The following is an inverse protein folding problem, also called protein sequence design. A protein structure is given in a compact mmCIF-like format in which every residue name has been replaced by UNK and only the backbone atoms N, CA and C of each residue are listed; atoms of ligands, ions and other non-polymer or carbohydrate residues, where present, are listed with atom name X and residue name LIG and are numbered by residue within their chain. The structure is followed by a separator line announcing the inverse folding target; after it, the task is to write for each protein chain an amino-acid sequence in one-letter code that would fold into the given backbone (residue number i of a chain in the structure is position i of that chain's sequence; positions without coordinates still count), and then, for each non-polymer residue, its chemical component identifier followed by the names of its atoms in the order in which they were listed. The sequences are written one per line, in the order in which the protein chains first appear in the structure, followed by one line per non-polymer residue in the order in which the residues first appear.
data_IF_180321440961
#
_entry.id   IF_180321440961
#
_cell.length_a   1.000
_cell.length_b   1.000
_cell.length_c   1.000
_cell.angle_alpha   90.00
_cell.angle_beta   90.00
_cell.angle_gamma   90.00
#
_symmetry.space_group_name_H-M   'P 1'
#
loop_
_entity.id
_entity.type
_entity.pdbx_description
1 polymer ?
#
# COMPACT_ATOMS: atom_id res chain seq x y z
N UNK A 1 -2.09 -20.80 -18.53
CA UNK A 1 -0.61 -19.84 -18.67
C UNK A 1 -0.04 -20.55 -17.59
N UNK A 2 0.99 -21.25 -17.38
CA UNK A 2 1.49 -21.67 -15.83
C UNK A 2 1.96 -19.88 -15.24
N UNK A 3 1.56 -19.82 -13.88
CA UNK A 3 1.96 -18.26 -13.17
C UNK A 3 3.60 -18.92 -12.61
N UNK A 4 4.44 -18.73 -13.71
CA UNK A 4 5.44 -18.67 -13.43
C UNK A 4 6.71 -17.49 -12.85
N UNK A 5 7.21 -17.27 -11.80
CA UNK A 5 7.70 -16.29 -11.52
C UNK A 5 9.51 -16.25 -12.12
N UNK A 6 9.56 -15.04 -13.16
CA UNK A 6 11.19 -15.14 -13.44
C UNK A 6 12.13 -14.53 -12.26
N UNK A 7 13.20 -15.93 -11.44
CA UNK A 7 13.92 -15.64 -10.69
C UNK A 7 13.45 -15.08 -9.48
N UNK A 8 12.70 -16.05 -8.60
CA UNK A 8 12.13 -16.13 -7.47
C UNK A 8 12.80 -15.79 -5.90
N UNK A 9 13.33 -14.32 -5.25
CA UNK A 9 14.00 -14.47 -4.31
C UNK A 9 13.05 -15.15 -3.11
N UNK A 10 13.59 -16.45 -2.93
CA UNK A 10 12.62 -17.11 -1.76
C UNK A 10 13.74 -17.18 -0.64
N UNK A 11 12.38 -16.69 0.46
CA UNK A 11 13.36 -17.57 1.63
C UNK A 11 12.42 -18.36 2.26
N UNK A 12 13.06 -19.20 2.71
CA UNK A 12 12.21 -20.48 3.09
C UNK A 12 11.92 -20.42 4.78
N UNK A 13 10.93 -20.65 4.92
CA UNK A 13 9.99 -20.77 6.32
C UNK A 13 9.48 -19.87 6.88
N UNK A 14 9.97 -18.40 6.47
CA UNK A 14 9.76 -17.21 6.69
C UNK A 14 8.13 -16.98 6.97
N UNK A 15 7.54 -17.36 6.16
CA UNK A 15 5.69 -17.54 6.12
C UNK A 15 5.08 -18.51 7.27
N UNK A 16 5.91 -19.73 6.99
CA UNK A 16 5.18 -20.59 8.18
C UNK A 16 5.59 -20.29 9.50
N UNK A 17 6.60 -19.20 9.97
CA UNK A 17 7.13 -18.88 11.09
C UNK A 17 5.82 -17.53 11.65
N UNK A 18 5.80 -16.55 10.60
CA UNK A 18 4.79 -15.36 10.82
C UNK A 18 3.32 -15.92 11.00
N UNK A 19 3.01 -16.63 9.92
CA UNK A 19 1.61 -17.41 10.45
C UNK A 19 1.69 -18.18 11.89
N UNK A 20 2.28 -19.16 11.97
CA UNK A 20 2.05 -20.29 12.70
C UNK A 20 3.36 -20.48 14.26
N UNK A 21 4.22 -19.81 14.00
CA UNK A 21 5.05 -19.69 14.77
C UNK A 21 5.87 -20.95 14.63
N UNK A 22 6.07 -21.45 13.90
CA UNK A 22 6.05 -22.80 13.62
C UNK A 22 7.02 -22.68 12.23
N UNK A 23 8.65 -23.42 12.35
CA UNK A 23 8.93 -23.45 10.80
C UNK A 23 8.66 -24.34 9.69
N UNK A 24 7.76 -25.49 10.61
CA UNK A 24 7.21 -26.98 10.07
C UNK A 24 5.77 -27.04 10.02
N UNK A 25 5.16 -25.69 9.77
CA UNK A 25 3.82 -25.01 9.39
C UNK A 25 3.83 -25.66 8.04
N UNK A 26 3.08 -26.19 7.17
CA UNK A 26 2.75 -26.03 5.87
C UNK A 26 1.78 -25.09 5.62
N UNK A 27 1.87 -24.64 5.05
CA UNK A 27 1.09 -23.03 4.43
C UNK A 27 0.53 -23.86 2.96
N UNK A 28 -0.97 -24.11 2.72
CA UNK A 28 -1.31 -24.39 1.63
C UNK A 28 -1.03 -23.50 0.46
N UNK A 29 -1.09 -24.58 -0.90
CA UNK A 29 -0.66 -23.64 -1.86
C UNK A 29 -1.62 -22.62 -2.20
N UNK A 30 -1.95 -21.79 -3.24
CA UNK A 30 -2.53 -21.65 -3.74
C UNK A 30 -2.76 -22.92 -5.25
N UNK A 31 -2.33 -23.60 -5.77
CA UNK A 31 -2.36 -24.68 -5.98
C UNK A 31 -3.45 -25.64 -5.41
N UNK A 32 -3.56 -25.63 -4.32
CA UNK A 32 -4.91 -27.11 -3.79
C UNK A 32 -6.13 -25.87 -3.40
N UNK A 33 -6.47 -24.93 -4.02
CA UNK A 33 -7.38 -24.58 -4.33
C UNK A 33 -8.04 -24.15 -5.61
N UNK A 34 -9.49 -24.84 -5.65
CA UNK A 34 -10.37 -24.67 -6.88
C UNK A 34 -10.02 -23.32 -7.48
N UNK A 35 -10.28 -23.13 -9.41
CA UNK A 35 -9.37 -22.32 -9.39
C UNK A 35 -10.21 -21.27 -10.00
N UNK A 36 -11.64 -21.27 -9.66
CA UNK A 36 -12.49 -20.76 -9.98
C UNK A 36 -13.00 -19.95 -8.43
N UNK A 37 -11.92 -20.01 -7.65
CA UNK A 37 -11.87 -19.31 -5.92
C UNK A 37 -10.44 -18.60 -5.85
N UNK A 38 -9.76 -18.67 -7.20
CA UNK A 38 -8.59 -17.78 -7.31
C UNK A 38 -9.19 -16.24 -7.05
N UNK A 39 -7.98 -15.39 -6.75
CA UNK A 39 -7.95 -14.40 -6.90
C UNK A 39 -7.75 -13.76 -8.47
N UNK A 40 -8.36 -12.86 -9.59
CA UNK A 40 -8.44 -12.67 -11.16
C UNK A 40 -7.19 -11.82 -11.19
N UNK A 41 -6.60 -11.47 -10.91
CA UNK A 41 -5.15 -10.61 -10.75
C UNK A 41 -3.95 -11.19 -9.63
N UNK A 42 -3.91 -12.40 -9.37
CA UNK A 42 -2.78 -12.70 -8.75
C UNK A 42 -1.32 -11.77 -9.03
N UNK A 43 -0.93 -11.74 -10.05
CA UNK A 43 0.33 -11.32 -10.21
C UNK A 43 0.59 -9.27 -9.95
N UNK A 44 -0.75 -8.86 -10.12
CA UNK A 44 -0.70 -7.22 -9.47
C UNK A 44 -0.83 -7.35 -7.76
N UNK A 45 -1.40 -8.30 -6.95
CA UNK A 45 -1.27 -9.13 -5.86
C UNK A 45 0.01 -9.20 -5.40
N UNK A 46 0.57 -9.89 -6.00
CA UNK A 46 1.69 -10.60 -5.85
C UNK A 46 3.03 -8.70 -5.89
N UNK A 47 3.21 -8.28 -6.80
CA UNK A 47 4.20 -6.83 -6.97
C UNK A 47 3.05 -5.82 -5.61
N UNK A 48 2.50 -5.68 -6.01
CA UNK A 48 1.42 -4.83 -4.68
C UNK A 48 1.59 -5.30 -3.28
N UNK A 49 1.74 -6.37 -3.07
CA UNK A 49 2.53 -6.65 -1.80
C UNK A 49 4.05 -6.90 -1.39
N UNK A 50 4.53 -7.06 -2.29
CA UNK A 50 6.14 -6.95 -2.74
C UNK A 50 6.76 -5.40 -2.01
N UNK A 51 5.74 -4.37 -2.36
CA UNK A 51 6.23 -2.91 -2.56
C UNK A 51 5.49 -2.52 -1.18
N UNK A 52 4.27 -2.54 -0.72
CA UNK A 52 4.23 -2.51 0.53
C UNK A 52 4.77 -3.05 1.58
N UNK A 53 5.67 -4.48 1.39
CA UNK A 53 6.61 -4.97 2.73
C UNK A 53 8.01 -4.17 1.77
N UNK A 54 8.62 -4.20 1.32
CA UNK A 54 9.30 -3.38 0.87
C UNK A 54 9.94 -2.03 1.46
N UNK A 55 8.65 -1.20 0.99
CA UNK A 55 8.19 0.04 1.68
C UNK A 55 8.76 0.07 3.26
N UNK A 56 7.58 -0.56 3.19
CA UNK A 56 7.67 -0.61 4.98
C UNK A 56 8.91 -1.34 5.53
N UNK A 57 9.68 -2.19 5.45
CA UNK A 57 10.78 -2.29 5.35
C UNK A 57 11.92 -0.95 5.34
N UNK A 58 12.33 -0.42 4.83
CA UNK A 58 12.71 0.73 4.46
C UNK A 58 12.54 1.79 5.12
N UNK A 59 11.01 1.95 5.20
CA UNK A 59 11.07 3.12 6.36
C UNK A 59 11.73 2.71 8.19
N UNK A 60 11.12 0.95 8.41
CA UNK A 60 11.60 0.63 9.61
C UNK A 60 13.33 1.00 9.62
N UNK A 61 13.88 1.06 8.88
CA UNK A 61 15.36 0.66 8.63
C UNK A 61 15.66 2.64 8.86
N UNK A 62 15.02 3.29 7.87
CA UNK A 62 15.40 4.72 8.06
C UNK A 62 14.97 5.20 9.47
N UNK A 63 13.91 4.75 10.10
CA UNK A 63 13.35 5.47 11.45
C UNK A 63 14.23 5.08 12.53
N UNK A 64 14.66 3.22 12.53
CA UNK A 64 15.83 2.99 13.43
C UNK A 64 16.88 3.75 13.83
N UNK A 65 17.66 4.00 12.21
CA UNK A 65 18.68 5.05 11.83
C UNK A 65 18.42 6.09 12.50
N UNK A 66 17.13 7.15 12.16
CA UNK A 66 17.44 8.04 12.46
C UNK A 66 17.31 8.32 14.07
N UNK A 67 16.46 7.78 15.11
CA UNK A 67 16.37 7.10 16.23
C UNK A 67 17.68 7.76 16.48
N UNK A 68 18.66 6.58 16.34
CA UNK A 68 20.01 6.28 16.73
C UNK A 68 20.44 7.42 16.53
N UNK A 69 20.82 8.02 15.25
CA UNK A 69 21.21 9.77 15.42
C UNK A 69 20.71 10.70 16.27
N UNK A 70 19.75 10.49 16.62
CA UNK A 70 18.79 11.94 17.26
C UNK A 70 19.44 11.88 18.77
N UNK A 71 19.38 10.22 19.38
CA UNK A 71 20.16 9.56 20.65
C UNK A 71 21.30 10.02 20.93
N UNK A 72 22.40 9.77 19.56
CA UNK A 72 23.48 10.78 19.47
C UNK A 72 23.78 11.92 19.59
N UNK A 73 22.76 12.55 19.45
CA UNK A 73 22.80 14.26 19.58
C UNK A 73 23.25 14.46 18.09
N UNK A 74 23.15 13.94 17.01
CA UNK A 74 23.60 14.02 15.61
C UNK A 74 22.83 14.41 14.83
N UNK A 75 21.50 14.18 14.81
CA UNK A 75 21.16 14.12 13.37
C UNK A 75 20.65 15.66 12.55
N UNK A 76 20.73 16.32 13.28
CA UNK A 76 20.21 17.68 12.49
C UNK A 76 22.22 18.37 12.05
N UNK A 77 23.14 17.36 11.91
CA UNK A 77 24.09 17.27 11.66
C UNK A 77 24.13 16.73 10.83
N UNK A 78 23.55 15.69 10.01
CA UNK A 78 23.89 14.43 9.43
C UNK A 78 23.04 14.52 8.69
N UNK A 79 23.20 15.65 7.02
CA UNK A 79 22.41 16.10 6.22
C UNK A 79 22.35 15.38 5.43
N UNK A 80 22.58 13.84 4.74
CA UNK A 80 22.33 13.12 3.87
C UNK A 80 20.88 12.47 4.47
N UNK A 81 20.93 11.84 5.85
CA UNK A 81 19.51 11.50 6.52
C UNK A 81 18.23 12.54 6.62
N UNK A 82 18.35 13.42 6.78
CA UNK A 82 17.33 14.29 6.52
C UNK A 82 17.07 14.45 4.80
N UNK A 83 17.65 14.04 4.16
CA UNK A 83 17.56 14.18 2.66
C UNK A 83 16.69 13.24 2.40
N UNK A 84 17.57 11.79 2.98
CA UNK A 84 16.46 10.67 2.85
C UNK A 84 14.84 10.92 3.63
N UNK A 85 15.03 11.26 4.53
CA UNK A 85 13.92 11.74 5.67
C UNK A 85 12.45 12.64 4.67
N UNK A 86 13.32 13.57 3.65
CA UNK A 86 12.26 14.21 3.28
C UNK A 86 11.87 13.52 2.06
N UNK A 87 12.67 13.16 1.28
CA UNK A 87 12.40 12.17 0.19
C UNK A 87 11.41 11.50 0.48
N UNK A 88 11.65 10.60 1.80
CA UNK A 88 10.78 9.55 2.02
C UNK A 88 9.29 9.86 1.64
N UNK A 89 8.61 11.39 1.89
CA UNK A 89 6.82 11.79 2.01
C UNK A 89 6.52 11.15 1.50
N UNK A 90 6.34 11.17 0.22
CA UNK A 90 5.37 10.66 -0.76
C UNK A 90 5.25 9.24 -0.66
N UNK A 91 6.44 8.36 -0.13
CA UNK A 91 6.66 6.69 -0.18
C UNK A 91 5.26 6.09 0.82
N UNK A 92 5.11 6.47 1.73
CA UNK A 92 4.28 5.86 2.47
C UNK A 92 2.64 5.94 1.88
N UNK A 93 2.53 7.50 1.46
CA UNK A 93 0.85 6.50 0.59
C UNK A 93 0.93 5.61 -0.83
N UNK A 94 2.09 5.53 -0.98
CA UNK A 94 2.18 4.08 -2.00
C UNK A 94 2.49 3.00 -1.16
N UNK A 95 2.52 2.62 -0.28
CA UNK A 95 2.90 1.45 0.61
C UNK A 95 1.38 1.25 1.13
N UNK A 96 0.86 2.70 1.04
CA UNK A 96 -0.83 2.16 2.13
C UNK A 96 -1.23 1.38 0.78
N UNK A 97 -1.39 2.63 -0.20
CA UNK A 97 -2.16 1.91 -1.68
C UNK A 97 -1.99 0.76 -1.67
N UNK A 98 -0.66 0.21 -1.87
CA UNK A 98 -0.19 -1.24 -2.20
C UNK A 98 -0.57 -2.11 -1.61
N UNK A 99 -0.83 -1.38 -0.21
CA UNK A 99 -1.47 -2.68 1.30
C UNK A 99 -2.66 -2.77 0.73
N UNK A 100 -3.85 -1.71 0.30
CA UNK A 100 -4.70 -2.09 0.15
C UNK A 100 -5.47 -2.39 -1.17
N UNK A 101 -4.48 -2.39 -2.26
CA UNK A 101 -4.81 -2.97 -3.26
C UNK A 101 -4.48 -4.67 -2.72
N UNK A 102 -3.24 -5.21 -1.83
CA UNK A 102 -3.10 -6.36 -1.89
C UNK A 102 -3.94 -7.14 -0.78
N UNK A 103 -4.81 -6.60 -0.16
CA UNK A 103 -6.15 -7.04 0.82
C UNK A 103 -7.09 -6.60 -0.20
N UNK A 104 -7.28 -5.95 -0.76
CA UNK A 104 -8.66 -5.95 -1.63
C UNK A 104 -8.95 -7.09 -2.90
N UNK A 105 -7.50 -7.48 -3.77
CA UNK A 105 -7.09 -8.01 -4.92
C UNK A 105 -7.22 -9.29 -4.12
N UNK A 106 -6.68 -9.83 -2.57
CA UNK A 106 -6.30 -10.93 -2.22
C UNK A 106 -7.70 -11.31 -1.98
N UNK A 107 -8.86 -10.33 -1.53
CA UNK A 107 -10.13 -10.80 -1.33
C UNK A 107 -11.15 -11.23 -2.49
N UNK A 108 -11.00 -10.88 -3.67
CA UNK A 108 -11.61 -11.08 -5.13
C UNK A 108 -11.52 -12.71 -4.89
N UNK A 109 -12.53 -13.58 -5.12
CA UNK A 109 -13.88 -13.14 -5.90
C UNK A 109 -14.49 -12.95 -4.96
N UNK A 110 -14.37 -12.35 -3.76
CA UNK A 110 -15.34 -12.93 -2.37
C UNK A 110 -15.82 -11.46 -2.26
N UNK A 111 -17.18 -10.95 -1.88
CA UNK A 111 -17.43 -9.94 -1.29
C UNK A 111 -17.37 -10.61 0.18
N UNK A 112 -18.23 -11.87 0.35
CA UNK A 112 -18.15 -11.78 1.78
C UNK A 112 -17.40 -13.46 1.92
N UNK A 113 -16.54 -13.99 1.98
CA UNK A 113 -16.00 -15.27 1.91
C UNK A 113 -16.63 -16.22 2.21
N UNK A 114 -17.47 -17.22 1.33
CA UNK A 114 -18.38 -18.34 1.33
C UNK A 114 -19.69 -18.10 1.66
N UNK A 115 -20.00 -17.17 1.44
CA UNK A 115 -21.64 -16.56 1.29
C UNK A 115 -21.43 -15.66 0.02
N UNK A 116 -21.03 -14.64 -0.60
CA UNK A 116 -21.37 -13.61 -1.73
C UNK A 116 -20.20 -13.57 -2.72
N UNK A 117 -20.23 -13.30 -3.95
CA UNK A 117 -19.54 -12.70 -4.74
C UNK A 117 -19.60 -11.86 -5.16
N UNK A 118 -18.17 -11.22 -5.55
CA UNK A 118 -18.53 -9.85 -5.92
C UNK A 118 -19.49 -9.25 -7.33
N UNK A 119 -19.00 -10.65 -8.24
CA UNK A 119 -20.11 -10.78 -9.33
C UNK A 119 -22.24 -10.32 -9.13
N UNK A 120 -22.12 -10.69 -7.62
CA UNK A 120 -23.65 -11.28 -7.11
C UNK A 120 -23.64 -9.64 -6.19
N UNK A 121 -22.29 -8.73 -6.19
CA UNK A 121 -23.08 -7.62 -5.71
C UNK A 121 -23.29 -6.53 -6.39
N UNK A 122 -23.60 -6.36 -7.76
CA UNK A 122 -23.77 -5.05 -8.51
C UNK A 122 -25.47 -5.29 -8.54
N UNK A 123 -25.83 -4.16 -8.09
CA UNK A 123 -27.40 -3.78 -8.19
C UNK A 123 -27.92 -4.00 -9.79
N UNK A 124 -28.95 -4.86 -10.04
CA UNK A 124 -29.61 -4.81 -11.50
C UNK A 124 -30.38 -3.67 -11.71
N UNK A 125 -30.41 -2.56 -10.67
CA UNK A 125 -31.57 -1.47 -10.55
C UNK A 125 -31.12 -0.58 -11.61
N UNK A 126 -29.69 -0.13 -11.69
CA UNK A 126 -29.39 0.91 -12.01
C UNK A 126 -28.49 0.36 -13.38
N UNK A 127 -28.78 1.67 -14.29
CA UNK A 127 -28.80 1.86 -15.64
C UNK A 127 -26.52 2.25 -15.75
N UNK A 128 -25.85 1.12 -16.34
CA UNK A 128 -24.19 0.97 -16.54
C UNK A 128 -23.87 3.11 -16.73
N UNK A 129 -24.48 3.60 -17.67
CA UNK A 129 -24.73 4.42 -18.10
C UNK A 129 -24.79 6.03 -16.43
N UNK A 130 -25.65 5.46 -16.24
CA UNK A 130 -25.43 6.56 -14.16
C UNK A 130 -24.30 5.98 -13.76
N UNK A 131 -23.97 4.89 -14.01
CA UNK A 131 -22.90 4.30 -12.62
C UNK A 131 -21.37 5.01 -13.15
N UNK A 132 -20.89 4.95 -14.78
CA UNK A 132 -19.87 6.08 -15.21
C UNK A 132 -20.27 6.99 -15.32
N UNK A 133 -21.48 7.54 -15.65
CA UNK A 133 -21.46 9.67 -15.03
C UNK A 133 -21.11 9.68 -13.52
N UNK A 134 -21.72 9.13 -12.82
CA UNK A 134 -21.31 9.28 -11.30
C UNK A 134 -20.21 8.91 -10.76
N UNK A 135 -19.61 8.00 -11.39
CA UNK A 135 -18.25 7.91 -11.19
C UNK A 135 -16.86 8.86 -11.89
N UNK A 136 -17.31 9.16 -13.07
CA UNK A 136 -16.47 10.85 -13.75
C UNK A 136 -16.88 11.35 -12.83
N UNK A 137 -18.20 12.15 -12.23
CA UNK A 137 -18.04 12.83 -11.39
C UNK A 137 -17.22 13.26 -10.32
N UNK A 138 -17.73 11.77 -9.49
CA UNK A 138 -16.25 11.82 -8.03
C UNK A 138 -15.21 11.72 -8.76
N UNK A 139 -14.94 11.44 -9.74
CA UNK A 139 -13.29 10.76 -10.18
C UNK A 139 -12.96 12.54 -10.40
N UNK A 140 -13.72 13.34 -10.73
CA UNK A 140 -13.78 15.18 -11.28
C UNK A 140 -13.05 15.59 -9.92
N UNK A 141 -14.52 15.49 -8.96
CA UNK A 141 -14.20 16.28 -7.46
C UNK A 141 -13.12 15.77 -7.33
N UNK A 142 -12.97 14.38 -6.58
CA UNK A 142 -11.80 14.17 -6.27
C UNK A 142 -10.06 14.91 -6.58
N UNK A 143 -10.20 14.79 -7.97
CA UNK A 143 -9.03 15.65 -8.88
C UNK A 143 -9.16 16.67 -8.36
N UNK A 144 -10.32 17.37 -8.59
CA UNK A 144 -10.13 18.51 -8.04
C UNK A 144 -9.50 19.13 -6.48
N UNK A 145 -9.82 18.61 -5.44
CA UNK A 145 -9.46 18.15 -4.14
C UNK A 145 -7.80 18.26 -3.72
N UNK A 146 -7.98 17.21 -4.95
CA UNK A 146 -6.23 16.37 -4.46
C UNK A 146 -5.69 17.91 -5.14
N UNK A 147 -5.73 18.43 -6.52
CA UNK A 147 -5.00 19.78 -7.03
C UNK A 147 -5.16 20.68 -6.04
N UNK A 148 -6.15 21.39 -5.36
CA UNK A 148 -6.04 22.18 -4.43
C UNK A 148 -5.48 22.11 -3.02
N UNK A 149 -5.44 20.43 -2.86
CA UNK A 149 -4.73 20.06 -1.70
C UNK A 149 -3.27 20.34 -1.90
N UNK A 150 -2.72 20.17 -3.10
CA UNK A 150 -1.32 19.94 -3.23
C UNK A 150 -1.07 21.49 -3.22
N UNK A 151 -1.75 22.45 -4.06
CA UNK A 151 -0.97 23.48 -4.12
C UNK A 151 -1.45 24.60 -2.38
N UNK A 152 -2.44 24.14 -1.41
CA UNK A 152 -2.27 24.45 -0.74
C UNK A 152 -1.08 23.79 0.40
N UNK A 153 -0.60 22.83 0.34
CA UNK A 153 0.41 22.37 0.91
C UNK A 153 1.67 23.17 0.64
N UNK A 154 1.90 23.05 -0.75
CA UNK A 154 3.01 24.01 -1.14
C UNK A 154 2.83 25.16 -1.19
N UNK A 155 2.15 25.59 -0.97
CA UNK A 155 1.30 27.09 -0.35
C UNK A 155 2.09 27.23 1.20
N UNK A 156 1.55 26.89 1.72
CA UNK A 156 1.87 26.89 3.82
C UNK A 156 3.87 26.17 3.58
N UNK A 157 4.08 25.38 2.70
CA UNK A 157 5.59 24.74 3.01
C UNK A 157 6.50 26.23 2.39
N UNK A 158 6.14 26.58 1.89
CA UNK A 158 6.85 28.07 1.03
C UNK A 158 6.50 29.37 1.79
N UNK A 159 5.43 29.20 2.63
CA UNK A 159 5.24 30.11 3.57
C UNK A 159 6.26 30.48 4.66
N UNK A 160 6.66 28.81 5.12
CA UNK A 160 7.60 28.68 6.02
C UNK A 160 6.70 29.04 7.66
N UNK A 161 7.69 28.57 8.82
CA UNK A 161 6.93 28.55 10.22
C UNK A 161 6.85 30.32 10.47
N UNK A 162 6.44 30.49 11.32
CA UNK A 162 6.28 32.15 11.54
C UNK A 162 7.35 32.50 13.03
N UNK A 163 8.10 33.48 12.96
CA UNK A 163 8.97 33.64 13.28
C UNK A 163 8.75 33.92 15.08
N UNK A 164 9.50 32.87 15.48
CA UNK A 164 8.80 32.44 17.30
C UNK A 164 8.57 34.07 18.09
N UNK A 165 8.76 35.40 17.71
CA UNK A 165 8.61 36.39 18.28
C UNK A 165 7.74 37.58 18.05
N UNK A 166 6.46 36.43 17.61
CA UNK A 166 5.25 37.78 17.20
C UNK A 166 4.48 38.18 18.72
N UNK A 167 4.62 37.88 19.71
CA UNK A 167 3.99 38.51 21.41
C UNK A 167 4.70 39.54 21.81
#
# INVERSE_FOLDING_TARGET
KTLTLDNPILIPDALSFLTYHRFSAVVTGLTDFPRDEWPDQVPLLYYSYHIMVGLGTIFVTVTAVALYHLWRKKLFKTSWLLWLIMLSAPFPYIANTAGWMTAELGRQPWLVYGLQRTSEGVSPLISEGNAVFTLLGFLGLYLGMGILYILLVLKEVNYGPEPVNSY
#
